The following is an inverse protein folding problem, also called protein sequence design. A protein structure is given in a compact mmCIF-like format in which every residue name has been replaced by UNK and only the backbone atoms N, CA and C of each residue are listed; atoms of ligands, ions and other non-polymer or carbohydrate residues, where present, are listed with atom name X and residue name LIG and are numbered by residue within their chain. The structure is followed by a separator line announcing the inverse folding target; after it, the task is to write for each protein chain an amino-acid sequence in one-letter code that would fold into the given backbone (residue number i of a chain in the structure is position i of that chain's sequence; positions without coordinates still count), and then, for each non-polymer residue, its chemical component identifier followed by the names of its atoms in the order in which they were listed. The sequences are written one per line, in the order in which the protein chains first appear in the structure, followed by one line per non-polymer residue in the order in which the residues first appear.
data_IF_535831113265
#
_entry.id   IF_535831113265
#
_cell.length_a   1.000
_cell.length_b   1.000
_cell.length_c   1.000
_cell.angle_alpha   90.00
_cell.angle_beta   90.00
_cell.angle_gamma   90.00
#
_symmetry.space_group_name_H-M   'P 1'
#
loop_
_entity.id
_entity.type
_entity.pdbx_description
1 polymer ?
#
# COMPACT_ATOMS: atom_id res chain seq x y z
N UNK A 1 -25.37 -20.64 25.65
CA UNK A 1 -24.43 -19.59 25.07
C UNK A 1 -23.28 -19.69 24.34
N UNK A 2 -22.92 -20.86 23.75
CA UNK A 2 -21.57 -20.76 23.25
C UNK A 2 -21.14 -20.44 22.68
N UNK A 3 -19.59 -19.19 23.27
CA UNK A 3 -19.09 -18.66 21.68
C UNK A 3 -18.56 -19.75 20.56
N UNK A 4 -18.44 -18.94 19.46
CA UNK A 4 -17.61 -20.09 18.07
C UNK A 4 -16.47 -20.27 18.62
N UNK A 5 -16.16 -21.04 18.51
CA UNK A 5 -14.60 -21.28 18.60
C UNK A 5 -14.08 -20.48 17.23
N UNK A 6 -13.03 -19.62 17.44
CA UNK A 6 -12.57 -18.72 16.76
C UNK A 6 -11.31 -19.86 15.50
N UNK A 7 -11.52 -20.85 15.19
CA UNK A 7 -11.16 -21.80 14.51
C UNK A 7 -12.31 -22.52 13.67
N UNK A 8 -13.28 -22.20 13.81
CA UNK A 8 -14.43 -22.76 12.98
C UNK A 8 -14.55 -22.41 11.81
N UNK A 9 -14.13 -22.97 10.44
CA UNK A 9 -14.38 -22.60 9.22
C UNK A 9 -15.78 -21.76 8.98
N UNK A 10 -15.58 -20.49 8.72
CA UNK A 10 -17.06 -19.48 8.32
C UNK A 10 -17.83 -20.29 7.58
N UNK A 11 -17.41 -21.18 6.82
CA UNK A 11 -18.86 -21.80 5.31
C UNK A 11 -19.30 -23.05 6.15
N UNK A 12 -19.01 -23.49 7.79
CA UNK A 12 -20.05 -24.28 8.74
C UNK A 12 -20.84 -23.38 9.52
N UNK A 13 -20.95 -21.93 9.50
CA UNK A 13 -22.11 -21.38 9.82
C UNK A 13 -23.90 -21.51 9.53
N UNK A 14 -24.66 -21.02 9.44
CA UNK A 14 -25.96 -21.30 9.14
C UNK A 14 -25.91 -20.25 8.22
N UNK A 15 -26.75 -20.79 7.09
CA UNK A 15 -26.68 -20.67 5.85
C UNK A 15 -27.33 -19.41 5.64
N UNK A 16 -26.81 -18.16 5.37
CA UNK A 16 -27.27 -16.68 5.09
C UNK A 16 -28.55 -16.94 4.48
N UNK A 17 -29.59 -16.16 5.32
CA UNK A 17 -31.08 -16.21 4.68
C UNK A 17 -31.53 -15.62 3.39
N UNK A 18 -32.17 -15.81 2.55
CA UNK A 18 -31.84 -15.44 1.42
C UNK A 18 -32.09 -13.99 1.43
N UNK A 19 -31.25 -12.84 0.77
CA UNK A 19 -31.55 -11.37 0.84
C UNK A 19 -31.82 -10.79 -0.83
N UNK A 20 -32.69 -10.05 -0.55
CA UNK A 20 -32.62 -8.94 -1.96
C UNK A 20 -31.57 -8.19 -2.14
N UNK A 21 -30.26 -8.68 -1.38
CA UNK A 21 -29.01 -7.30 -1.72
C UNK A 21 -29.28 -6.73 -0.41
N UNK A 22 -27.87 -5.82 -0.48
CA UNK A 22 -27.77 -4.91 0.80
C UNK A 22 -28.25 -3.73 -0.36
N UNK A 23 -29.12 -2.79 0.64
CA UNK A 23 -28.98 -1.01 0.58
C UNK A 23 -27.84 -0.43 0.12
N UNK A 24 -27.94 0.86 -0.65
CA UNK A 24 -27.04 1.32 -1.18
C UNK A 24 -26.22 2.55 0.55
N UNK A 25 -27.00 2.66 1.15
CA UNK A 25 -26.88 3.69 2.54
C UNK A 25 -26.37 2.19 3.89
N UNK A 26 -26.16 0.74 3.61
CA UNK A 26 -25.90 0.10 4.19
C UNK A 26 -24.70 -0.31 3.79
N UNK A 27 -24.52 -0.55 2.62
CA UNK A 27 -23.21 -0.96 1.56
C UNK A 27 -22.14 0.24 1.92
N UNK A 28 -22.46 1.23 2.12
CA UNK A 28 -21.80 2.60 2.23
C UNK A 28 -20.95 2.37 3.89
N UNK A 29 -21.72 2.15 4.52
CA UNK A 29 -21.32 2.47 6.12
C UNK A 29 -20.40 1.07 6.20
N UNK A 30 -20.75 -0.15 5.84
CA UNK A 30 -19.50 -1.10 5.58
C UNK A 30 -18.48 -0.98 5.18
N UNK A 31 -18.57 0.29 3.70
CA UNK A 31 -17.33 0.04 3.18
C UNK A 31 -16.62 1.09 3.76
N UNK A 32 -17.24 2.21 4.82
CA UNK A 32 -16.28 3.07 5.67
C UNK A 32 -15.68 2.25 6.74
N UNK A 33 -16.66 1.12 7.25
CA UNK A 33 -16.02 -0.20 8.52
C UNK A 33 -14.93 -0.77 7.96
N UNK A 34 -15.35 -1.54 6.77
CA UNK A 34 -14.24 -2.99 6.23
C UNK A 34 -13.26 -2.55 5.70
N UNK A 35 -13.11 -1.08 4.94
CA UNK A 35 -12.33 -0.64 4.25
C UNK A 35 -12.71 -1.20 3.07
N UNK A 36 -12.32 -0.86 1.56
CA UNK A 36 -12.43 -1.27 0.08
C UNK A 36 -11.79 -2.90 0.02
N UNK A 37 -12.47 -3.63 -0.89
CA UNK A 37 -12.00 -4.90 -1.18
C UNK A 37 -10.29 -4.87 -2.14
N UNK A 38 -9.38 -4.53 -1.45
CA UNK A 38 -8.18 -5.06 -1.60
C UNK A 38 -7.41 -5.84 -1.13
N UNK A 39 -6.37 -6.57 -2.17
CA UNK A 39 -5.29 -7.40 -1.04
C UNK A 39 -4.21 -6.61 -0.48
N UNK A 40 -3.73 -5.36 -0.93
CA UNK A 40 -3.36 -4.30 -0.27
C UNK A 40 -4.04 -3.57 0.82
N UNK A 41 -3.05 -3.63 2.26
CA UNK A 41 -3.63 -2.81 2.78
C UNK A 41 -3.18 -1.87 2.57
N UNK A 42 -4.04 -0.76 2.52
CA UNK A 42 -3.47 0.27 2.03
C UNK A 42 -3.45 1.48 3.42
N UNK A 43 -2.70 0.62 4.40
CA UNK A 43 -2.24 1.61 5.31
C UNK A 43 -1.19 2.97 4.63
N UNK A 44 -2.00 3.72 4.15
CA UNK A 44 -1.28 4.69 3.31
C UNK A 44 -1.05 5.64 4.91
N UNK A 45 0.69 5.83 5.08
CA UNK A 45 0.53 6.23 6.38
C UNK A 45 0.13 8.09 5.96
N UNK A 46 -0.23 8.71 7.24
CA UNK A 46 -1.30 10.38 7.26
C UNK A 46 0.18 11.15 6.35
N UNK A 47 -0.86 11.54 5.44
CA UNK A 47 -0.08 12.94 4.46
C UNK A 47 1.53 13.50 5.32
N UNK A 48 0.72 13.61 6.65
CA UNK A 48 1.17 14.43 7.70
C UNK A 48 2.89 13.85 8.02
N UNK A 49 2.30 12.27 8.45
CA UNK A 49 3.78 11.36 8.53
C UNK A 49 4.77 11.02 7.38
N UNK A 50 4.08 11.21 6.51
CA UNK A 50 5.20 10.76 4.88
C UNK A 50 5.85 12.01 4.49
N UNK A 51 4.64 13.38 4.48
CA UNK A 51 6.04 15.21 4.74
C UNK A 51 6.80 14.61 5.76
N UNK A 52 6.17 14.57 7.21
CA UNK A 52 7.97 14.46 8.00
C UNK A 52 9.03 13.22 7.73
N UNK A 53 8.54 12.41 7.49
CA UNK A 53 9.16 11.58 7.06
C UNK A 53 10.70 11.46 5.89
N UNK A 54 10.22 12.60 5.21
CA UNK A 54 10.85 13.39 4.71
C UNK A 54 12.51 14.32 5.09
N UNK A 55 11.90 14.69 5.85
CA UNK A 55 12.99 15.48 6.85
C UNK A 55 14.26 14.65 7.19
N UNK A 56 13.73 13.23 7.27
CA UNK A 56 14.82 12.25 7.58
C UNK A 56 15.81 11.85 6.35
N UNK A 57 15.41 12.22 5.09
CA UNK A 57 16.06 11.95 4.05
C UNK A 57 17.66 12.63 4.49
N UNK A 58 18.69 11.85 4.40
CA UNK A 58 20.05 12.48 4.66
C UNK A 58 20.65 13.78 3.81
N UNK A 59 20.31 14.07 2.64
CA UNK A 59 20.57 15.09 1.65
C UNK A 59 19.77 16.37 2.25
N UNK A 60 18.22 16.69 2.86
CA UNK A 60 17.34 17.09 3.77
C UNK A 60 18.48 17.39 5.22
N UNK A 61 18.94 16.53 5.46
CA UNK A 61 19.43 16.82 6.53
C UNK A 61 20.82 17.74 6.38
N UNK A 62 21.47 17.33 5.34
CA UNK A 62 22.86 18.48 5.17
C UNK A 62 22.28 19.42 5.26
N UNK A 63 21.57 19.74 4.51
CA UNK A 63 21.03 20.88 3.92
C UNK A 63 20.77 22.07 5.26
N UNK A 64 20.05 21.06 5.73
CA UNK A 64 19.44 21.85 7.13
C UNK A 64 20.57 21.96 7.97
N UNK A 65 21.76 20.94 8.36
CA UNK A 65 22.73 21.51 9.10
C UNK A 65 23.39 22.43 8.70
N UNK A 66 23.86 22.80 7.18
CA UNK A 66 23.98 23.95 6.62
C UNK A 66 23.93 25.18 6.91
N UNK A 67 22.78 25.12 6.92
CA UNK A 67 21.66 26.17 7.32
C UNK A 67 21.90 26.89 8.27
N UNK A 68 21.88 25.79 9.25
CA UNK A 68 22.12 26.19 10.61
C UNK A 68 23.49 26.66 10.94
N UNK A 69 24.79 26.05 10.48
CA UNK A 69 25.50 26.55 10.92
C UNK A 69 25.89 28.13 9.46
N UNK A 70 24.85 28.56 8.62
CA UNK A 70 25.64 29.66 8.17
C UNK A 70 24.74 31.12 9.44
N UNK A 71 23.79 30.57 9.34
CA UNK A 71 22.70 30.96 10.84
C UNK A 71 23.41 31.54 12.15
N UNK A 72 24.18 30.56 12.39
CA UNK A 72 25.13 31.35 13.70
C UNK A 72 26.36 32.02 13.19
N UNK A 73 26.80 31.68 12.04
CA UNK A 73 27.79 32.42 11.60
C UNK A 73 27.62 34.06 11.41
N UNK A 74 26.08 34.35 11.59
CA UNK A 74 25.72 35.74 11.48
C UNK A 74 25.24 35.78 9.57
N UNK A 75 25.32 35.04 8.49
CA UNK A 75 24.96 35.45 7.33
C UNK A 75 23.44 34.94 7.34
N UNK A 76 22.46 35.53 7.22
CA UNK A 76 20.85 35.73 7.19
C UNK A 76 20.84 35.46 6.07
N UNK A 77 21.67 36.07 4.96
CA UNK A 77 21.25 36.00 3.68
C UNK A 77 21.63 34.84 2.88
N UNK A 78 22.72 33.79 3.08
CA UNK A 78 22.93 32.59 2.61
C UNK A 78 21.80 31.27 4.01
N UNK A 79 21.02 32.06 5.00
CA UNK A 79 20.19 31.21 5.49
C UNK A 79 19.15 30.82 4.99
N UNK A 80 18.91 32.57 4.35
CA UNK A 80 17.32 31.90 3.91
C UNK A 80 16.98 31.48 2.57
N UNK A 81 18.30 32.02 1.61
CA UNK A 81 18.43 31.03 0.44
C UNK A 81 18.25 29.54 0.14
N UNK A 82 19.03 28.83 1.44
CA UNK A 82 19.55 27.57 1.52
C UNK A 82 17.92 26.84 2.15
N UNK A 83 17.15 27.66 2.97
CA UNK A 83 16.15 27.34 3.56
C UNK A 83 14.54 27.40 2.41
N UNK A 84 14.87 28.29 1.21
CA UNK A 84 13.59 29.04 0.74
C UNK A 84 14.25 27.31 -0.42
N UNK A 85 15.50 26.97 -0.77
CA UNK A 85 15.80 26.05 -1.46
C UNK A 85 14.92 24.47 -1.22
N UNK A 86 15.65 23.99 0.06
CA UNK A 86 15.02 23.48 0.77
C UNK A 86 13.72 22.96 0.92
N UNK A 87 13.32 24.34 1.07
CA UNK A 87 11.34 24.57 1.48
C UNK A 87 10.94 24.07 -0.14
N UNK A 88 11.80 24.42 -1.34
CA UNK A 88 10.89 24.32 -2.53
C UNK A 88 11.13 22.98 -3.06
N UNK A 89 12.59 22.82 -3.08
CA UNK A 89 12.67 21.24 -3.47
C UNK A 89 11.51 19.77 -2.70
N UNK A 90 11.60 20.28 -1.18
CA UNK A 90 10.59 18.98 -0.22
C UNK A 90 9.08 19.05 -0.97
N UNK A 91 8.72 20.85 -1.37
CA UNK A 91 7.70 20.64 -1.86
C UNK A 91 7.26 19.93 -3.32
N UNK A 92 8.14 20.37 -4.14
CA UNK A 92 8.01 19.59 -5.62
C UNK A 92 8.03 18.16 -5.48
N UNK A 93 8.84 17.73 -4.30
CA UNK A 93 8.86 16.18 -4.37
C UNK A 93 7.60 15.86 -3.86
N UNK A 94 6.87 16.32 -2.75
CA UNK A 94 5.84 16.33 -2.41
C UNK A 94 4.69 15.92 -3.72
N UNK A 95 4.30 17.16 -4.40
CA UNK A 95 3.62 17.16 -5.46
C UNK A 95 3.83 16.11 -6.58
N UNK A 96 5.68 16.14 -6.78
CA UNK A 96 5.52 15.27 -8.03
C UNK A 96 4.72 13.72 -7.40
N UNK A 97 5.44 13.01 -6.45
CA UNK A 97 4.99 11.86 -5.92
C UNK A 97 3.39 11.65 -5.76
N UNK A 98 2.59 12.84 -4.96
CA UNK A 98 1.38 12.54 -5.12
C UNK A 98 0.33 12.72 -6.62
N UNK A 99 1.10 13.38 -7.68
CA UNK A 99 0.97 13.33 -8.90
C UNK A 99 1.20 11.85 -9.59
N UNK A 100 2.53 11.35 -9.49
CA UNK A 100 2.74 9.95 -9.90
C UNK A 100 1.72 8.76 -9.34
N UNK A 101 0.80 8.89 -7.94
CA UNK A 101 0.39 8.11 -7.17
C UNK A 101 -1.13 8.29 -8.01
N UNK A 102 -1.43 9.60 -7.79
CA UNK A 102 -2.88 9.67 -9.07
C UNK A 102 -3.03 9.43 -9.70
N UNK A 103 -1.47 9.36 -10.94
CA UNK A 103 -1.48 9.12 -12.22
C UNK A 103 -2.10 7.39 -12.00
N UNK A 104 -1.27 6.90 -11.18
CA UNK A 104 -1.13 5.29 -10.67
C UNK A 104 -2.51 4.80 -10.84
N UNK A 105 -3.04 5.52 -10.02
CA UNK A 105 -4.25 5.12 -9.53
C UNK A 105 -5.66 5.44 -9.97
N UNK A 106 -6.01 6.59 -10.93
CA UNK A 106 -6.89 6.37 -12.21
C UNK A 106 -6.58 5.20 -13.32
N UNK A 107 -5.11 4.76 -13.48
CA UNK A 107 -4.76 3.55 -14.25
C UNK A 107 -5.21 2.42 -13.63
N UNK A 108 -5.32 2.36 -12.08
CA UNK A 108 -6.05 1.03 -11.47
C UNK A 108 -7.44 1.27 -11.55
N UNK A 109 -7.96 1.98 -11.47
CA UNK A 109 -9.35 2.11 -11.81
C UNK A 109 -9.85 1.87 -13.45
N UNK A 110 -9.02 2.24 -14.31
CA UNK A 110 -9.73 2.03 -15.32
C UNK A 110 -9.62 0.26 -15.94
N UNK A 111 -8.72 -0.01 -15.01
CA UNK A 111 -8.51 -1.64 -15.53
C UNK A 111 -9.02 -2.57 -14.41
N UNK A 112 -10.08 -1.98 -13.68
CA UNK A 112 -10.34 -2.51 -12.14
C UNK A 112 -11.04 -3.51 -12.93
N UNK A 113 -11.15 -4.05 -12.37
CA UNK A 113 -12.42 -5.71 -12.26
C UNK A 113 -13.84 -5.36 -11.46
N UNK A 114 -14.59 -5.53 -12.47
CA UNK A 114 -15.87 -4.91 -12.32
C UNK A 114 -16.94 -6.13 -11.60
N UNK A 115 -17.70 -6.13 -10.90
CA UNK A 115 -18.88 -7.35 -10.57
C UNK A 115 -20.56 -6.78 -10.81
N UNK A 116 -20.91 -7.71 -10.98
CA UNK A 116 -22.48 -7.90 -10.66
C UNK A 116 -22.90 -8.28 -9.19
N UNK A 117 -23.74 -7.01 -8.91
CA UNK A 117 -24.12 -7.50 -7.75
C UNK A 117 -25.68 -6.69 -7.69
N UNK A 118 -26.65 -6.97 -6.41
CA UNK A 118 -27.79 -6.94 -6.45
C UNK A 118 -27.46 -5.93 -5.04
N UNK A 119 -28.00 -4.59 -5.13
CA UNK A 119 -28.10 -3.64 -3.98
C UNK A 119 -29.66 -2.89 -4.80
N UNK A 120 -30.45 -2.91 -3.79
CA UNK A 120 -31.54 -2.01 -3.62
C UNK A 120 -32.56 -2.77 -4.08
N UNK A 121 -32.54 -3.86 -4.38
CA UNK A 121 -33.11 -5.43 -5.17
C UNK A 121 -32.86 -5.01 -6.74
N UNK A 122 -32.08 -4.16 -7.29
CA UNK A 122 -31.32 -4.31 -8.72
C UNK A 122 -30.24 -4.61 -9.11
N UNK A 123 -30.11 -5.24 -10.28
CA UNK A 123 -28.84 -5.83 -10.63
C UNK A 123 -27.98 -4.31 -10.98
N UNK A 124 -26.56 -3.93 -10.76
CA UNK A 124 -25.74 -3.29 -11.04
C UNK A 124 -24.09 -4.20 -10.89
N UNK A 125 -23.65 -3.42 -11.72
CA UNK A 125 -21.75 -3.73 -11.83
C UNK A 125 -20.96 -2.33 -11.06
N UNK A 126 -20.48 -2.82 -10.80
CA UNK A 126 -19.65 -2.14 -8.90
C UNK A 126 -18.42 -2.21 -9.65
N UNK A 127 -17.09 -1.83 -9.23
CA UNK A 127 -15.86 -2.31 -9.08
C UNK A 127 -15.80 -3.16 -8.10
N UNK A 128 -14.84 -4.48 -8.13
CA UNK A 128 -14.87 -5.05 -7.46
C UNK A 128 -13.91 -4.73 -5.82
N UNK A 129 -13.31 -3.45 -6.00
CA UNK A 129 -12.97 -3.00 -4.60
C UNK A 129 -13.91 -2.42 -3.45
N UNK A 130 -14.89 -1.85 -4.64
CA UNK A 130 -16.13 -1.22 -4.03
C UNK A 130 -17.46 -2.34 -2.82
N UNK A 131 -16.55 -4.19 -3.14
CA UNK A 131 -17.20 -4.83 -2.42
C UNK A 131 -17.42 -4.93 -0.91
N UNK A 132 -18.66 -5.13 -0.54
CA UNK A 132 -18.82 -5.11 1.09
C UNK A 132 -18.94 -6.69 0.97
N UNK A 133 -18.69 -6.93 2.86
CA UNK A 133 -19.30 -7.88 3.52
C UNK A 133 -20.60 -8.00 3.69
N UNK A 134 -21.85 -9.03 2.82
CA UNK A 134 -22.93 -8.92 3.10
C UNK A 134 -23.61 -8.78 1.70
N UNK A 135 -22.50 -8.53 0.61
CA UNK A 135 -23.07 -8.06 -0.54
C UNK A 135 -23.71 -9.18 -1.23
N UNK A 136 -24.39 -9.38 -2.22
CA UNK A 136 -25.07 -10.48 -3.33
C UNK A 136 -24.22 -10.39 -4.51
N UNK A 137 -23.52 -11.34 -4.74
CA UNK A 137 -22.61 -11.31 -6.34
C UNK A 137 -23.52 -11.81 -7.00
N UNK A 138 -23.62 -11.58 -8.19
CA UNK A 138 -24.01 -13.01 -9.19
C UNK A 138 -22.51 -12.80 -10.44
N UNK A 139 -22.53 -14.66 -10.25
CA UNK A 139 -21.50 -15.38 -10.78
C UNK A 139 -21.73 -15.87 -12.38
N UNK A 140 -21.46 -15.81 -12.95
CA UNK A 140 -21.08 -16.50 -14.63
C UNK A 140 -20.28 -17.11 -14.96
N UNK A 141 -20.40 -18.28 -15.86
CA UNK A 141 -18.84 -18.72 -16.38
C UNK A 141 -18.21 -18.29 -17.29
N UNK A 142 -16.73 -18.11 -16.62
CA UNK A 142 -15.45 -17.29 -17.32
C UNK A 142 -15.27 -15.89 -16.33
N UNK A 143 -16.36 -15.57 -15.09
CA UNK A 143 -15.91 -14.55 -14.44
C UNK A 143 -15.00 -15.13 -13.59
N UNK A 144 -14.47 -14.51 -12.44
CA UNK A 144 -12.97 -14.48 -11.74
C UNK A 144 -13.89 -13.96 -10.44
N UNK A 145 -13.93 -15.39 -9.42
CA UNK A 145 -14.41 -14.70 -8.26
C UNK A 145 -13.71 -13.52 -7.30
N UNK A 146 -14.72 -12.38 -7.22
CA UNK A 146 -13.73 -11.13 -6.73
C UNK A 146 -13.90 -10.93 -5.07
N UNK A 147 -13.90 -12.59 -4.18
CA UNK A 147 -14.17 -11.96 -3.48
C UNK A 147 -14.75 -13.58 -2.33
N UNK A 148 -14.70 -13.74 -1.04
CA UNK A 148 -14.62 -14.70 -0.60
C UNK A 148 -16.11 -14.88 0.25
N UNK A 149 -17.18 -15.72 -0.42
CA UNK A 149 -18.44 -16.10 0.01
C UNK A 149 -19.32 -17.26 0.07
N UNK A 150 -20.61 -16.95 0.50
CA UNK A 150 -21.38 -18.70 0.80
C UNK A 150 -22.14 -18.59 -0.45
N UNK A 151 -22.52 -19.61 -0.94
CA UNK A 151 -23.20 -19.58 -1.87
C UNK A 151 -25.09 -19.86 -1.87
N UNK A 152 -25.42 -18.87 -1.71
CA UNK A 152 -27.05 -19.11 -1.83
C UNK A 152 -27.84 -20.03 -2.98
N UNK A 153 -27.52 -19.83 -3.80
CA UNK A 153 -27.98 -20.47 -5.23
C UNK A 153 -27.06 -21.06 -6.36
N UNK A 154 -26.98 -22.32 -6.60
CA UNK A 154 -26.21 -22.72 -7.93
C UNK A 154 -26.77 -23.46 -9.25
N UNK A 155 -26.54 -22.98 -10.50
CA UNK A 155 -26.94 -23.93 -11.43
C UNK A 155 -25.29 -24.51 -12.21
N UNK A 156 -25.06 -25.69 -12.05
CA UNK A 156 -24.10 -26.12 -12.55
C UNK A 156 -23.13 -25.73 -12.52
N UNK A 157 -22.99 -25.39 -11.41
CA UNK A 157 -22.04 -24.04 -11.33
C UNK A 157 -20.19 -24.92 -10.34
N UNK A 158 -19.18 -24.52 -11.25
CA UNK A 158 -17.95 -25.49 -11.54
C UNK A 158 -17.21 -24.44 -11.13
N UNK A 159 -16.27 -24.63 -10.38
CA UNK A 159 -15.47 -23.16 -10.04
C UNK A 159 -13.95 -24.02 -10.11
N UNK A 160 -12.82 -23.45 -10.37
CA UNK A 160 -11.35 -23.87 -10.17
C UNK A 160 -10.88 -23.03 -9.64
N UNK A 161 -10.20 -23.78 -8.54
CA UNK A 161 -9.54 -23.53 -7.31
C UNK A 161 -7.68 -23.41 -7.59
N UNK A 162 -7.40 -23.72 -8.48
CA UNK A 162 -6.01 -24.24 -8.59
C UNK A 162 -5.00 -23.23 -8.09
N UNK A 163 -5.55 -21.50 -7.93
CA UNK A 163 -4.53 -21.06 -7.14
C UNK A 163 -4.86 -21.11 -5.55
N UNK A 164 -5.68 -21.47 -4.83
CA UNK A 164 -5.63 -21.94 -3.74
C UNK A 164 -5.54 -23.38 -3.14
N UNK A 165 -5.91 -24.40 -4.04
CA UNK A 165 -5.22 -25.89 -3.73
C UNK A 165 -4.21 -26.42 -4.83
N UNK A 166 -3.90 -26.21 -5.45
CA UNK A 166 -3.08 -26.63 -6.61
C UNK A 166 -4.03 -27.54 -7.56
N UNK A 167 -4.49 -28.01 -7.17
CA UNK A 167 -5.55 -28.51 -8.31
C UNK A 167 -6.30 -28.02 -9.14
N UNK A 168 -5.82 -28.67 -10.49
CA UNK A 168 -6.41 -28.00 -11.78
C UNK A 168 -8.32 -28.64 -12.46
N UNK A 169 -8.44 -29.68 -11.10
CA UNK A 169 -9.68 -29.91 -11.76
C UNK A 169 -11.17 -29.04 -11.11
N UNK A 170 -11.91 -28.84 -12.10
CA UNK A 170 -13.04 -28.28 -11.52
C UNK A 170 -14.14 -28.84 -10.29
N UNK A 171 -14.16 -28.16 -9.65
CA UNK A 171 -15.00 -28.76 -8.09
C UNK A 171 -16.43 -28.11 -8.65
N UNK A 172 -17.55 -28.94 -8.12
CA UNK A 172 -18.63 -28.45 -7.71
C UNK A 172 -18.87 -27.64 -6.93
N UNK A 173 -20.11 -26.91 -6.88
CA UNK A 173 -20.19 -25.75 -5.85
C UNK A 173 -21.81 -26.43 -5.94
N UNK A 174 -22.45 -26.02 -4.42
CA UNK A 174 -23.63 -26.48 -4.41
C UNK A 174 -24.21 -25.36 -2.78
N UNK A 175 -25.41 -24.42 -2.92
CA UNK A 175 -25.66 -24.17 -1.84
C UNK A 175 -26.14 -25.49 -0.60
N UNK A 176 -26.16 -25.09 0.68
CA UNK A 176 -26.18 -26.13 1.60
C UNK A 176 -25.83 -25.84 2.39
N UNK A 177 -26.00 -26.35 4.05
CA UNK A 177 -25.15 -26.89 4.79
C UNK A 177 -24.12 -28.32 4.76
N UNK A 178 -22.87 -28.50 5.35
CA UNK A 178 -22.58 -28.72 5.25
C UNK A 178 -22.08 -30.17 6.94
N UNK A 179 -21.54 -31.18 6.58
CA UNK A 179 -21.12 -31.79 7.63
C UNK A 179 -20.40 -30.97 8.35
N UNK A 180 -19.88 -31.20 9.87
CA UNK A 180 -19.43 -30.57 10.64
C UNK A 180 -17.44 -31.25 10.56
N UNK A 181 -17.81 -32.00 10.00
CA UNK A 181 -16.40 -32.97 9.17
C UNK A 181 -15.66 -31.83 8.15
N UNK A 182 -16.27 -31.10 7.48
CA UNK A 182 -16.07 -30.28 6.44
C UNK A 182 -14.85 -29.25 6.96
N UNK A 183 -13.70 -29.15 7.07
CA UNK A 183 -13.21 -28.07 7.78
C UNK A 183 -11.88 -27.48 6.75
N UNK A 184 -11.76 -28.38 5.80
CA UNK A 184 -10.92 -28.06 4.73
C UNK A 184 -11.27 -27.28 3.66
N UNK A 185 -10.63 -26.47 2.78
CA UNK A 185 -10.67 -25.80 1.52
C UNK A 185 -11.71 -26.39 0.35
N UNK A 186 -10.88 -27.54 0.16
CA UNK A 186 -11.62 -28.60 -0.42
C UNK A 186 -13.21 -29.01 -0.79
N UNK A 187 -13.53 -29.45 0.97
CA UNK A 187 -14.41 -29.30 1.05
C UNK A 187 -15.45 -29.00 1.57
N UNK A 188 -15.50 -27.10 1.10
CA UNK A 188 -16.01 -26.51 1.12
C UNK A 188 -17.00 -26.00 -0.16
N UNK A 189 -18.01 -27.45 -0.48
CA UNK A 189 -18.54 -26.87 -1.52
C UNK A 189 -19.87 -26.13 -1.32
N UNK A 190 -19.86 -25.56 -0.46
CA UNK A 190 -21.05 -24.56 -0.35
C UNK A 190 -20.11 -23.01 0.14
N UNK A 191 -19.02 -22.77 -0.82
CA UNK A 191 -18.06 -22.01 -0.35
C UNK A 191 -17.64 -21.65 -1.92
N UNK A 192 -17.10 -20.09 -2.24
CA UNK A 192 -16.39 -19.61 -3.03
C UNK A 192 -15.62 -18.95 -2.37
N UNK A 193 -14.08 -19.04 -2.95
CA UNK A 193 -12.52 -17.68 -2.78
C UNK A 193 -12.16 -17.36 -3.56
N UNK A 194 -11.53 -16.13 -3.16
CA UNK A 194 -11.04 -14.84 -4.28
C UNK A 194 -10.02 -15.92 -5.05
N UNK A 195 -9.90 -15.13 -5.80
CA UNK A 195 -9.15 -15.13 -7.32
C UNK A 195 -9.43 -16.74 -7.70
N UNK A 196 -10.22 -17.69 -7.71
CA UNK A 196 -11.12 -18.89 -8.21
C UNK A 196 -11.71 -18.62 -9.25
N UNK A 197 -11.62 -19.27 -10.32
CA UNK A 197 -12.42 -19.01 -11.71
C UNK A 197 -13.75 -19.94 -11.75
N UNK A 198 -14.76 -18.79 -12.37
CA UNK A 198 -15.91 -19.98 -12.83
C UNK A 198 -15.49 -20.75 -14.19
N UNK A 199 -16.01 -21.90 -13.99
CA UNK A 199 -15.86 -22.70 -15.33
C UNK A 199 -16.92 -22.96 -16.00
N UNK A 200 -17.78 -23.28 -15.48
CA UNK A 200 -20.01 -23.34 -16.04
C UNK A 200 -20.28 -22.81 -14.65
N UNK A 201 -21.45 -22.74 -15.45
CA UNK A 201 -22.97 -22.08 -14.94
C UNK A 201 -22.87 -20.87 -14.30
N UNK A 202 -23.96 -20.46 -13.23
CA UNK A 202 -24.32 -19.98 -12.51
C UNK A 202 -24.75 -19.64 -11.11
N UNK A 203 -23.89 -19.09 -10.25
CA UNK A 203 -24.64 -18.82 -9.10
C UNK A 203 -24.93 -17.34 -8.50
N UNK A 204 -25.79 -17.52 -7.40
CA UNK A 204 -25.76 -16.20 -6.76
C UNK A 204 -25.15 -16.65 -5.28
N UNK A 205 -24.19 -15.74 -4.68
CA UNK A 205 -23.11 -15.71 -3.51
C UNK A 205 -23.36 -14.41 -2.43
N UNK A 206 -23.40 -14.64 -1.25
CA UNK A 206 -23.48 -13.34 -0.18
C UNK A 206 -22.10 -13.39 -0.10
N UNK A 207 -21.54 -12.54 -0.40
CA UNK A 207 -19.67 -12.21 0.32
C UNK A 207 -20.06 -12.35 2.05
N UNK A 208 -18.64 -13.26 2.52
CA UNK A 208 -18.68 -13.10 3.87
C UNK A 208 -17.08 -12.37 4.33
N UNK A 209 -16.24 -12.32 3.44
CA UNK A 209 -14.99 -11.70 3.91
C UNK A 209 -14.42 -11.13 2.73
N UNK A 210 -13.63 -9.81 2.25
CA UNK A 210 -13.03 -9.20 1.67
C UNK A 210 -11.97 -8.23 1.86
N UNK A 211 -10.78 -8.50 1.04
CA UNK A 211 -9.84 -8.20 1.08
C UNK A 211 -8.58 -9.12 1.39
N UNK A 212 -7.74 -8.09 2.58
CA UNK A 212 -6.77 -9.35 3.38
C UNK A 212 -7.72 -10.16 4.46
N UNK A 213 -8.84 -9.97 4.75
CA UNK A 213 -9.51 -11.14 5.52
C UNK A 213 -10.30 -12.28 4.61
N UNK A 214 -10.03 -12.57 3.27
CA UNK A 214 -10.48 -13.33 2.28
C UNK A 214 -9.44 -14.89 2.84
N UNK A 215 -9.47 -16.18 2.12
CA UNK A 215 -8.62 -16.74 2.33
C UNK A 215 -7.18 -16.66 1.27
N UNK A 216 -7.03 -16.05 0.84
CA UNK A 216 -6.08 -15.66 -0.75
C UNK A 216 -5.23 -14.42 0.26
N UNK A 217 -6.60 -13.38 0.84
CA UNK A 217 -5.63 -12.51 1.54
C UNK A 217 -4.53 -12.86 2.83
N UNK A 218 -5.13 -13.85 3.24
CA UNK A 218 -4.45 -14.64 4.87
C UNK A 218 -3.30 -14.94 4.86
N UNK A 219 -3.36 -15.81 3.39
CA UNK A 219 -2.03 -16.75 2.12
C UNK A 219 -0.73 -15.55 2.54
N UNK A 220 -1.53 -13.87 1.37
CA UNK A 220 -0.99 -13.17 0.93
C UNK A 220 -0.27 -12.50 2.02
N UNK A 221 -0.97 -12.14 2.88
CA UNK A 221 -0.16 -11.41 4.11
C UNK A 221 1.08 -12.22 4.83
N UNK A 222 0.36 -13.44 5.11
CA UNK A 222 1.25 -14.58 5.34
C UNK A 222 2.91 -14.24 4.84
N UNK A 223 2.78 -14.35 3.83
CA UNK A 223 4.19 -14.46 2.40
C UNK A 223 4.58 -12.41 2.27
N UNK A 224 3.66 -11.82 2.79
CA UNK A 224 3.97 -9.92 2.53
C UNK A 224 4.35 -9.66 4.36
N UNK A 225 5.88 -9.90 4.06
CA UNK A 225 6.50 -9.06 4.89
C UNK A 225 6.85 -7.82 3.58
N UNK A 226 6.44 -6.51 4.15
CA UNK A 226 6.96 -5.15 3.48
C UNK A 226 7.98 -5.09 2.05
N UNK A 227 7.62 -5.04 0.95
CA UNK A 227 8.15 -5.43 -0.56
C UNK A 227 9.90 -5.15 -0.20
N UNK A 228 10.85 -5.67 -0.20
CA UNK A 228 12.28 -5.52 0.41
C UNK A 228 12.46 -4.29 -0.46
N UNK A 229 12.88 -3.30 -0.02
CA UNK A 229 13.69 -2.19 -0.64
C UNK A 229 14.58 -2.38 -2.12
N UNK A 230 14.16 -1.98 -3.24
CA UNK A 230 14.52 -2.35 -4.55
C UNK A 230 16.26 -2.21 -4.22
N UNK A 231 16.82 -3.65 -5.22
CA UNK A 231 18.43 -3.09 -5.55
C UNK A 231 19.15 -2.27 -6.18
N UNK A 232 18.17 -1.39 -6.55
CA UNK A 232 18.23 -0.08 -6.89
C UNK A 232 18.19 1.14 -6.13
N UNK A 233 17.28 1.12 -5.69
CA UNK A 233 17.05 2.29 -4.20
C UNK A 233 18.22 1.83 -2.91
N UNK A 234 18.42 0.77 -3.34
CA UNK A 234 19.63 0.60 -2.32
C UNK A 234 21.02 1.17 -2.38
N UNK A 235 21.31 0.65 -3.95
CA UNK A 235 22.54 1.30 -4.88
C UNK A 235 22.16 2.85 -4.12
N UNK A 236 21.17 3.43 -4.64
CA UNK A 236 21.04 5.07 -4.68
C UNK A 236 21.56 5.44 -3.14
N UNK A 237 21.21 4.85 -2.38
CA UNK A 237 20.85 5.46 -0.57
C UNK A 237 22.35 4.98 -0.29
N UNK A 238 23.33 3.53 -0.71
CA UNK A 238 24.85 3.61 -0.36
C UNK A 238 25.54 4.74 -1.48
N UNK A 239 25.13 5.21 -2.68
CA UNK A 239 25.59 6.10 -3.18
C UNK A 239 25.62 7.79 -2.72
N UNK A 240 24.61 8.16 -2.35
CA UNK A 240 24.39 9.26 -1.52
C UNK A 240 24.88 9.32 -0.41
N UNK A 241 25.11 8.44 0.32
CA UNK A 241 25.66 8.11 2.06
C UNK A 241 27.54 8.36 1.36
N UNK A 242 27.96 7.80 0.34
CA UNK A 242 29.51 7.91 -0.44
C UNK A 242 29.23 9.24 -0.47
N UNK A 243 28.58 9.92 -1.00
CA UNK A 243 29.07 11.34 -1.54
C UNK A 243 29.04 12.06 -0.07
N UNK A 244 27.95 12.17 0.54
CA UNK A 244 28.37 12.92 2.01
C UNK A 244 29.08 12.54 2.91
N UNK A 245 29.86 11.16 2.69
CA UNK A 245 31.13 11.34 3.39
C UNK A 245 32.16 11.97 2.84
N UNK A 246 32.40 11.88 1.75
CA UNK A 246 33.46 12.15 0.55
C UNK A 246 33.45 14.37 1.11
N UNK A 247 32.03 14.64 0.46
CA UNK A 247 32.04 15.65 1.01
C UNK A 247 31.99 16.17 2.18
N UNK A 248 31.56 15.69 3.57
CA UNK A 248 31.72 16.14 4.71
C UNK A 248 33.93 15.65 5.10
N UNK A 249 34.65 14.97 4.78
CA UNK A 249 35.92 15.17 4.79
C UNK A 249 36.10 15.88 3.62
N UNK A 250 36.14 16.15 2.51
CA UNK A 250 36.80 17.22 1.86
C UNK A 250 36.15 18.57 2.54
N UNK A 251 35.01 18.92 3.17
CA UNK A 251 35.14 20.21 4.34
C UNK A 251 35.90 20.22 5.19
N UNK A 252 35.85 18.85 5.66
CA UNK A 252 37.25 19.10 7.47
C UNK A 252 38.01 19.20 6.75
N UNK A 253 39.04 18.93 5.68
CA UNK A 253 40.36 19.02 4.86
C UNK A 253 40.48 20.67 4.98
N UNK A 254 39.48 20.99 4.15
CA UNK A 254 39.54 21.98 3.78
C UNK A 254 39.85 23.38 5.50
N UNK A 255 38.64 23.20 6.18
CA UNK A 255 38.66 23.56 7.26
C UNK A 255 40.02 23.71 8.12
N UNK A 256 40.63 22.31 8.52
CA UNK A 256 42.00 22.26 8.69
C UNK A 256 43.27 22.92 8.05
N UNK A 257 42.93 22.78 6.55
CA UNK A 257 44.22 23.28 5.96
C UNK A 257 43.97 25.17 6.33
N UNK A 258 42.84 25.45 6.26
CA UNK A 258 42.76 27.29 6.15
C UNK A 258 42.94 27.51 7.66
N UNK A 259 42.64 26.39 8.62
CA UNK A 259 43.07 26.77 10.06
C UNK A 259 44.69 26.95 10.38
N UNK A 260 45.18 25.48 9.59
CA UNK A 260 46.35 25.43 9.55
C UNK A 260 47.61 26.35 9.08
N UNK A 261 46.84 27.22 8.12
CA UNK A 261 47.31 28.18 7.37
C UNK A 261 47.15 30.08 7.93
N UNK A 262 45.92 30.00 8.51
CA UNK A 262 45.75 31.10 9.04
C UNK A 262 46.44 31.43 10.58
N UNK A 263 46.17 30.01 11.28
CA UNK A 263 47.14 30.28 12.08
C UNK A 263 48.71 29.73 12.15
N UNK A 264 49.61 29.94 11.07
CA UNK A 264 50.26 30.36 11.00
C UNK A 264 51.01 32.19 10.12
N UNK A 265 49.73 32.20 10.33
CA UNK A 265 49.88 34.14 10.01
C UNK A 265 49.43 35.06 10.88
N UNK A 266 49.31 34.28 12.39
CA UNK A 266 49.28 35.16 13.89
C UNK A 266 50.81 35.64 14.35
N UNK A 267 51.95 35.53 13.57
CA UNK A 267 52.81 35.84 14.19
C UNK A 267 53.18 37.23 13.44
N UNK A 268 53.42 38.32 14.37
CA UNK A 268 53.44 39.39 14.06
C UNK A 268 54.71 40.20 13.47
N UNK A 269 55.22 39.27 12.05
CA UNK A 269 56.44 40.15 11.62
C UNK A 269 56.03 40.65 10.23
N UNK A 270 54.73 40.32 9.70
CA UNK A 270 54.29 40.84 8.32
C UNK A 270 53.97 42.23 8.75
N UNK A 271 55.22 43.39 8.49
CA UNK A 271 55.23 44.83 7.89
C UNK A 271 54.52 44.92 6.83
N UNK A 272 53.30 45.41 6.63
CA UNK A 272 52.83 46.32 5.38
C UNK A 272 53.98 47.34 4.93
N UNK A 273 55.08 46.92 4.18
CA UNK A 273 55.41 48.26 3.68
C UNK A 273 56.03 47.57 1.92
N UNK A 274 55.68 48.39 1.01
CA UNK A 274 56.08 48.14 -0.56
C UNK A 274 55.07 47.46 -1.20
N UNK A 275 53.60 47.65 -1.91
CA UNK A 275 53.56 47.72 -3.07
C UNK A 275 52.67 49.24 -3.57
N UNK A 276 53.56 50.11 -3.85
CA UNK A 276 53.05 51.26 -4.46
C UNK A 276 53.31 51.12 -5.61
N UNK A 277 52.29 50.91 -6.96
CA UNK A 277 52.50 51.16 -8.48
C UNK A 277 50.97 51.18 -8.90
N UNK A 278 50.50 52.35 -9.13
CA UNK A 278 50.32 53.54 -10.13
C UNK A 278 49.96 52.51 -11.63
#
# INVERSE_FOLDING_TARGET
MSDPDPTSAWWLEPAPAATQGLSRSEAQERLAHHGPNTLESSHQRPLALQFLARFRNPLVLVLLAASAVSAATGDAANFFIIMALVLLSVTLDFVQEHRADRAAQKLRESVALRATVIRDGRQQELPVSALVPGDVVLLAAGERIPADGRLIEARDFFVNQALLTGESYPVEKRPGELDRGATELQQAANAVFMGSSVVSGSARVRIMATGAATALGEVAHSIQSEPPATAFEVGMHRFAMLLVRVTLWMVLFVMLVTSCCTGRCSNPSCSPSRWRWA
#
